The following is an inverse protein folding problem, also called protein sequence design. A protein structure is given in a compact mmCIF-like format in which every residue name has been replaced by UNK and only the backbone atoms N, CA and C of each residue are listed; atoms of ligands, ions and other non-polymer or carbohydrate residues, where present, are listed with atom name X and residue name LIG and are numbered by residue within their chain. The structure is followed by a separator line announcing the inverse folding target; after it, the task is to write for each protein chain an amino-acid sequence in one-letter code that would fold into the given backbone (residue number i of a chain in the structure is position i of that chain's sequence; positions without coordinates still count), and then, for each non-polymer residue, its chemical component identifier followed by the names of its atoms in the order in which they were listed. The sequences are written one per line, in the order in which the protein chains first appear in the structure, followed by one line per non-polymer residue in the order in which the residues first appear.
data_IF_295528212097
#
_entry.id   IF_295528212097
#
_cell.length_a   1.000
_cell.length_b   1.000
_cell.length_c   1.000
_cell.angle_alpha   90.00
_cell.angle_beta   90.00
_cell.angle_gamma   90.00
#
_symmetry.space_group_name_H-M   'P 1'
#
loop_
_entity.id
_entity.type
_entity.pdbx_description
1 polymer ?
#
# COMPACT_ATOMS: atom_id res chain seq x y z
N UNK A 1 -16.98 -14.38 26.59
CA UNK A 1 -15.63 -13.30 26.82
C UNK A 1 -14.99 -12.66 25.77
N UNK A 2 -15.02 -11.36 25.03
CA UNK A 2 -14.68 -10.62 23.67
C UNK A 2 -13.25 -10.34 24.61
N UNK A 3 -12.25 -11.44 23.30
CA UNK A 3 -10.78 -11.34 23.67
C UNK A 3 -10.54 -10.11 23.04
N UNK A 4 -9.89 -8.89 23.66
CA UNK A 4 -9.05 -7.66 23.49
C UNK A 4 -7.89 -8.67 23.34
N UNK A 5 -7.46 -8.17 22.25
CA UNK A 5 -5.72 -8.65 22.02
C UNK A 5 -4.95 -7.60 22.47
N UNK A 6 -3.93 -8.20 22.69
CA UNK A 6 -2.74 -7.37 23.18
C UNK A 6 -2.24 -6.45 21.81
N UNK A 7 -1.69 -5.34 22.52
CA UNK A 7 -1.00 -4.18 21.30
C UNK A 7 0.08 -4.56 20.55
N UNK A 8 0.30 -5.68 20.87
CA UNK A 8 1.32 -6.27 20.05
C UNK A 8 0.67 -7.47 19.24
N UNK A 9 0.17 -7.83 19.51
CA UNK A 9 -1.10 -9.05 18.27
C UNK A 9 -2.03 -7.55 17.37
N UNK A 10 -2.10 -6.66 17.93
CA UNK A 10 -2.88 -5.68 16.72
C UNK A 10 -1.77 -5.04 15.97
N UNK A 11 -0.51 -4.79 16.26
CA UNK A 11 0.43 -4.39 15.37
C UNK A 11 0.95 -5.91 14.56
N UNK A 12 0.87 -7.11 14.90
CA UNK A 12 1.32 -8.01 13.80
C UNK A 12 0.33 -8.31 13.00
N UNK A 13 -0.64 -8.06 13.81
CA UNK A 13 -2.55 -7.93 12.14
C UNK A 13 -2.25 -6.82 11.45
N UNK A 14 -1.93 -5.80 11.93
CA UNK A 14 -1.94 -4.34 11.30
C UNK A 14 -0.94 -4.43 10.08
N UNK A 15 0.53 -5.60 10.34
CA UNK A 15 1.83 -5.51 9.40
C UNK A 15 1.04 -6.25 7.88
N UNK A 16 0.65 -7.61 8.77
CA UNK A 16 0.26 -8.40 7.46
C UNK A 16 -1.17 -7.71 6.60
N UNK A 17 -1.87 -7.00 7.44
CA UNK A 17 -2.66 -6.42 6.33
C UNK A 17 -2.26 -5.18 5.37
N UNK A 18 -1.65 -4.81 6.00
CA UNK A 18 -0.59 -3.85 5.71
C UNK A 18 0.40 -4.28 4.15
N UNK A 19 0.61 -5.09 4.40
CA UNK A 19 1.44 -6.29 3.16
C UNK A 19 0.70 -6.73 2.02
N UNK A 20 -0.61 -7.26 2.65
CA UNK A 20 -1.39 -7.56 1.33
C UNK A 20 -2.04 -6.15 0.83
N UNK A 21 -1.93 -4.89 1.46
CA UNK A 21 -2.85 -3.47 1.00
C UNK A 21 -1.80 -3.09 -0.17
N UNK A 22 -0.69 -3.40 0.17
CA UNK A 22 1.25 -2.63 -0.43
C UNK A 22 0.86 -3.64 -1.85
N UNK A 23 0.52 -4.92 -1.86
CA UNK A 23 0.35 -5.59 -3.10
C UNK A 23 -0.95 -4.82 -4.38
N UNK A 24 -1.29 -4.18 -3.82
CA UNK A 24 -2.69 -3.66 -4.47
C UNK A 24 -1.67 -2.30 -5.35
N UNK A 25 -1.14 -1.58 -4.28
CA UNK A 25 -0.34 -0.64 -4.69
C UNK A 25 0.62 -0.83 -5.84
N UNK A 26 1.64 -2.38 -5.68
CA UNK A 26 2.64 -2.39 -6.83
C UNK A 26 1.39 -3.25 -7.75
N UNK A 27 0.16 -3.70 -7.90
CA UNK A 27 -0.48 -4.11 -9.03
C UNK A 27 -0.83 -3.34 -9.37
N UNK A 28 -1.31 -1.85 -9.26
CA UNK A 28 -1.27 -0.39 -9.79
C UNK A 28 -0.61 0.11 -10.34
N UNK A 29 0.69 -0.28 -10.02
CA UNK A 29 2.11 0.24 -10.67
C UNK A 29 2.15 -0.87 -12.06
N UNK A 30 2.04 -1.87 -11.59
CA UNK A 30 2.62 -3.39 -13.23
C UNK A 30 1.14 -3.11 -14.08
N UNK A 31 0.29 -2.18 -13.86
CA UNK A 31 -1.34 -2.19 -14.53
C UNK A 31 -0.67 -0.99 -15.01
N UNK A 32 -0.03 0.05 -14.41
CA UNK A 32 0.06 1.56 -15.70
C UNK A 32 1.32 1.29 -16.64
N UNK A 33 2.22 0.35 -15.67
CA UNK A 33 3.45 0.06 -17.37
C UNK A 33 2.72 -0.42 -18.18
N UNK A 34 2.28 -1.51 -17.95
CA UNK A 34 1.32 -2.53 -19.29
C UNK A 34 0.42 -1.52 -19.56
N UNK A 35 -0.18 -0.20 -19.84
CA UNK A 35 -1.02 0.60 -20.02
C UNK A 35 -0.34 1.38 -20.83
N UNK A 36 1.13 1.42 -20.31
CA UNK A 36 1.83 2.69 -21.42
C UNK A 36 2.74 2.16 -22.72
N UNK A 37 2.86 0.90 -22.12
CA UNK A 37 3.47 -0.84 -22.77
C UNK A 37 2.52 -0.71 -24.49
N UNK A 38 1.71 -1.08 -24.15
CA UNK A 38 0.49 -1.36 -24.69
C UNK A 38 -0.21 -0.92 -25.45
N UNK A 39 -0.01 1.07 -25.37
CA UNK A 39 -0.69 1.51 -26.53
C UNK A 39 0.17 3.42 -26.13
N UNK A 40 0.45 4.11 -26.83
CA UNK A 40 1.31 4.91 -26.71
C UNK A 40 -0.46 6.13 -26.55
N UNK A 41 -1.28 6.04 -27.21
CA UNK A 41 -2.33 6.77 -26.72
C UNK A 41 -2.85 6.76 -25.23
N UNK A 42 -2.52 5.44 -24.66
CA UNK A 42 -3.16 5.10 -23.45
C UNK A 42 -1.79 5.87 -22.13
N UNK A 43 -0.99 6.51 -22.88
CA UNK A 43 0.22 7.42 -22.11
C UNK A 43 -0.11 7.60 -20.89
N UNK A 44 -0.84 8.53 -20.73
CA UNK A 44 -1.44 9.78 -19.63
C UNK A 44 -2.48 8.90 -18.48
N UNK A 45 -3.03 8.09 -19.21
CA UNK A 45 -3.84 7.19 -18.01
C UNK A 45 -2.78 6.37 -17.64
N UNK A 46 -2.22 5.43 -18.33
CA UNK A 46 -1.44 4.81 -17.64
C UNK A 46 0.02 5.95 -16.75
N UNK A 47 0.42 6.86 -16.53
CA UNK A 47 1.32 7.64 -16.30
C UNK A 47 0.30 8.22 -14.93
N UNK A 48 -0.98 8.39 -15.46
CA UNK A 48 -1.98 9.04 -14.11
C UNK A 48 -2.32 7.32 -13.02
N UNK A 49 -2.49 6.23 -13.18
CA UNK A 49 -2.59 5.30 -12.71
C UNK A 49 -0.91 4.90 -11.98
N UNK A 50 0.53 5.24 -12.59
CA UNK A 50 1.14 4.91 -11.61
C UNK A 50 1.31 5.66 -10.28
N UNK A 51 1.22 7.42 -11.05
CA UNK A 51 1.31 8.44 -9.89
C UNK A 51 0.44 7.79 -8.36
N UNK A 52 -1.15 7.48 -9.01
CA UNK A 52 -2.20 6.87 -8.00
C UNK A 52 -1.70 5.77 -6.94
N UNK A 53 -1.16 4.58 -7.49
CA UNK A 53 -0.21 3.51 -7.51
C UNK A 53 0.84 4.00 -6.49
N UNK A 54 2.06 5.06 -6.57
CA UNK A 54 2.71 5.59 -6.15
C UNK A 54 2.65 6.12 -4.33
N UNK A 55 1.32 6.98 -4.90
CA UNK A 55 0.48 7.73 -3.79
C UNK A 55 -0.12 6.91 -2.61
N UNK A 56 -0.35 5.97 -3.35
CA UNK A 56 -1.04 4.67 -2.59
C UNK A 56 -0.32 4.41 -1.66
N UNK A 57 0.65 3.56 -2.37
CA UNK A 57 2.26 2.75 -1.75
C UNK A 57 2.76 3.93 -0.41
N UNK A 58 2.93 5.01 -0.95
CA UNK A 58 3.44 6.39 -0.04
C UNK A 58 3.07 6.24 1.54
N UNK A 59 1.61 6.25 1.24
CA UNK A 59 0.03 6.21 2.28
C UNK A 59 0.69 4.92 3.49
N UNK A 60 0.21 3.76 2.75
CA UNK A 60 0.40 2.78 3.74
C UNK A 60 1.66 2.55 4.38
N UNK A 61 2.61 3.27 3.53
CA UNK A 61 4.14 3.35 4.21
C UNK A 61 4.15 4.28 5.54
N UNK A 62 3.44 5.23 5.41
CA UNK A 62 3.74 6.32 6.68
C UNK A 62 2.73 5.75 7.65
N UNK A 63 1.22 5.13 7.49
CA UNK A 63 0.75 4.76 8.47
C UNK A 63 1.91 3.61 9.07
N UNK A 64 2.21 2.82 8.33
CA UNK A 64 2.87 1.50 9.05
C UNK A 64 4.08 2.16 9.82
N UNK A 65 4.92 3.23 9.38
CA UNK A 65 6.26 4.28 9.86
C UNK A 65 5.32 4.64 11.76
N UNK A 66 4.33 5.48 11.27
CA UNK A 66 3.61 5.66 12.79
C UNK A 66 3.47 4.99 13.53
N UNK A 67 3.10 3.78 13.30
CA UNK A 67 2.06 2.98 14.09
C UNK A 67 3.48 2.25 14.51
N UNK A 68 4.53 2.17 14.07
CA UNK A 68 5.88 1.26 14.58
C UNK A 68 6.54 2.58 15.48
N UNK A 69 6.41 3.40 15.32
CA UNK A 69 6.98 4.27 16.52
C UNK A 69 6.26 4.52 17.75
N UNK A 70 5.04 4.29 17.51
CA UNK A 70 4.24 4.61 18.52
C UNK A 70 4.38 3.20 19.42
N UNK A 71 5.11 2.27 19.29
CA UNK A 71 4.98 0.84 20.10
C UNK A 71 6.50 1.30 20.46
N UNK A 72 7.57 1.58 20.37
CA UNK A 72 8.86 2.01 20.50
C UNK A 72 8.91 3.12 21.53
N UNK A 73 7.92 3.87 21.48
CA UNK A 73 7.51 5.05 22.51
C UNK A 73 7.72 4.44 24.24
#
# INVERSE_FOLDING_TARGET
MKKHLTRQEEFDILKIVIDKFLLLGVFLLGYGLFKIIESTQEFAVGLAVIIGGVLLLSILVIILVREYEFIKS
#
